data_IF_329539742814
#
_entry.id   IF_329539742814
#
_cell.length_a   1.000
_cell.length_b   1.000
_cell.length_c   1.000
_cell.angle_alpha   90.00
_cell.angle_beta   90.00
_cell.angle_gamma   90.00
#
_symmetry.space_group_name_H-M   'P 1'
#
loop_
_entity.id
_entity.type
_entity.pdbx_description
1 polymer ?
#
# COMPACT_ATOMS: atom_id res chain seq x y z
N UNK A 1 19.33 -38.40 -10.67
CA UNK A 1 20.33 -37.69 -11.19
C UNK A 1 20.38 -36.51 -10.49
N UNK A 2 21.94 -35.87 -10.11
CA UNK A 2 21.89 -34.30 -9.36
C UNK A 2 22.59 -33.65 -10.56
N UNK A 3 22.19 -32.55 -10.69
CA UNK A 3 23.43 -31.46 -11.53
C UNK A 3 23.90 -30.77 -10.26
N UNK A 4 25.42 -30.25 -10.49
CA UNK A 4 26.16 -29.83 -9.60
C UNK A 4 27.30 -29.26 -10.65
N UNK A 5 27.25 -28.08 -10.07
CA UNK A 5 28.57 -26.74 -10.61
C UNK A 5 29.11 -26.22 -9.86
N UNK A 6 30.62 -26.33 -9.48
CA UNK A 6 30.93 -25.31 -8.66
C UNK A 6 31.05 -23.59 -9.06
N UNK A 7 30.52 -23.69 -10.84
CA UNK A 7 30.66 -22.50 -11.16
C UNK A 7 29.27 -22.31 -11.90
N UNK A 8 29.61 -21.55 -13.25
CA UNK A 8 28.02 -21.87 -14.10
C UNK A 8 27.43 -22.74 -14.45
N UNK A 9 25.64 -23.25 -14.17
CA UNK A 9 25.10 -23.36 -15.04
C UNK A 9 24.28 -22.71 -15.49
N UNK A 10 24.20 -23.03 -17.29
CA UNK A 10 22.98 -21.74 -17.88
C UNK A 10 22.44 -22.87 -18.54
N UNK A 11 20.67 -22.37 -18.20
CA UNK A 11 19.73 -23.36 -18.62
C UNK A 11 19.40 -21.97 -19.90
N UNK A 12 19.32 -22.48 -21.18
CA UNK A 12 18.90 -21.67 -21.88
C UNK A 12 17.56 -22.55 -22.61
N UNK A 13 16.04 -21.68 -22.36
CA UNK A 13 14.98 -22.55 -22.93
C UNK A 13 14.22 -21.29 -24.37
N UNK A 14 13.77 -22.28 -25.14
CA UNK A 14 12.93 -20.81 -26.39
C UNK A 14 12.08 -20.64 -25.82
N UNK A 15 11.36 -21.62 -24.56
CA UNK A 15 9.76 -21.15 -24.24
C UNK A 15 9.42 -20.94 -22.98
N UNK A 16 9.73 -21.83 -22.00
CA UNK A 16 10.03 -21.90 -20.60
C UNK A 16 10.45 -23.06 -19.97
N UNK A 17 11.39 -22.55 -18.68
CA UNK A 17 11.96 -23.42 -18.07
C UNK A 17 10.79 -24.00 -16.47
N UNK A 18 10.52 -25.38 -16.27
CA UNK A 18 9.47 -25.42 -15.88
C UNK A 18 10.66 -26.26 -14.45
N UNK A 19 10.48 -25.74 -13.25
CA UNK A 19 11.17 -26.65 -11.61
C UNK A 19 9.72 -26.95 -11.13
N UNK A 20 9.63 -28.37 -11.24
CA UNK A 20 8.56 -28.99 -10.41
C UNK A 20 9.04 -29.59 -8.87
N UNK A 21 8.39 -29.90 -8.08
CA UNK A 21 8.81 -29.91 -6.67
C UNK A 21 7.76 -29.20 -5.56
N UNK A 22 7.82 -30.11 -4.33
CA UNK A 22 6.83 -28.75 -3.37
C UNK A 22 7.61 -27.48 -2.92
N UNK A 23 8.92 -27.28 -2.91
CA UNK A 23 9.49 -26.46 -2.19
C UNK A 23 11.12 -25.98 -3.39
N UNK A 24 11.61 -24.65 -3.33
CA UNK A 24 12.68 -24.00 -4.73
C UNK A 24 12.99 -23.15 -3.60
N UNK A 25 14.66 -23.45 -3.21
CA UNK A 25 15.43 -22.64 -2.45
C UNK A 25 16.85 -22.18 -3.29
N UNK A 26 16.92 -20.98 -3.05
CA UNK A 26 17.94 -20.18 -3.82
C UNK A 26 18.53 -19.69 -2.66
N UNK A 27 20.23 -19.97 -2.19
CA UNK A 27 20.97 -19.59 -1.06
C UNK A 27 22.02 -19.17 -1.69
N UNK A 28 22.37 -18.33 -0.71
CA UNK A 28 23.85 -17.76 -1.07
C UNK A 28 23.59 -16.20 -1.90
N UNK A 29 22.70 -15.80 -2.49
CA UNK A 29 22.67 -14.53 -2.81
C UNK A 29 21.22 -14.21 -3.35
N UNK A 30 21.02 -12.90 -4.57
CA UNK A 30 19.84 -12.31 -4.49
C UNK A 30 19.38 -13.36 -5.60
N UNK A 31 17.92 -13.20 -5.80
CA UNK A 31 16.92 -14.23 -6.77
C UNK A 31 17.10 -12.67 -7.96
N UNK A 32 17.69 -12.63 -8.98
CA UNK A 32 16.96 -11.15 -10.06
C UNK A 32 16.73 -12.10 -11.38
N UNK A 33 15.18 -10.98 -11.52
CA UNK A 33 14.49 -11.65 -12.33
C UNK A 33 14.64 -10.05 -13.45
N UNK A 34 15.43 -10.19 -14.74
CA UNK A 34 15.81 -9.45 -15.59
C UNK A 34 14.83 -8.86 -16.23
N UNK A 35 13.64 -8.02 -16.61
CA UNK A 35 13.26 -7.34 -18.09
C UNK A 35 11.60 -8.15 -17.84
N UNK A 36 11.36 -8.68 -17.00
CA UNK A 36 9.53 -9.05 -16.36
C UNK A 36 9.43 -8.59 -15.41
N UNK A 37 7.88 -8.60 -15.60
CA UNK A 37 7.49 -8.45 -14.22
C UNK A 37 7.48 -9.99 -13.33
N UNK A 38 7.19 -9.43 -11.89
CA UNK A 38 7.63 -10.67 -10.93
C UNK A 38 5.99 -10.97 -10.74
N UNK A 39 5.65 -12.07 -11.11
CA UNK A 39 4.53 -12.66 -10.21
C UNK A 39 4.49 -14.01 -9.58
N UNK A 40 3.38 -14.23 -8.74
CA UNK A 40 3.46 -15.00 -7.85
C UNK A 40 1.71 -15.09 -7.63
N UNK A 41 1.61 -16.25 -8.08
CA UNK A 41 0.10 -16.99 -8.08
C UNK A 41 -0.41 -18.09 -6.63
N UNK A 42 -1.47 -18.13 -6.69
CA UNK A 42 -1.77 -19.83 -5.34
C UNK A 42 -2.12 -20.60 -6.62
N UNK A 43 -2.22 -20.75 -7.91
CA UNK A 43 -2.99 -21.80 -8.59
C UNK A 43 -2.41 -21.65 -10.06
N UNK A 44 -1.76 -20.69 -10.24
CA UNK A 44 -1.36 -20.41 -12.22
C UNK A 44 -2.25 -19.79 -12.76
N UNK A 45 -3.20 -19.31 -11.58
CA UNK A 45 -4.32 -18.22 -12.33
C UNK A 45 -4.17 -17.07 -11.59
N UNK A 46 -4.74 -17.26 -10.23
CA UNK A 46 -5.11 -16.21 -9.29
C UNK A 46 -3.33 -15.60 -8.68
N UNK A 47 -3.23 -14.27 -8.78
CA UNK A 47 -2.08 -13.14 -8.47
C UNK A 47 -2.25 -13.19 -7.42
N UNK A 48 -1.26 -13.13 -6.69
CA UNK A 48 -0.71 -13.06 -4.83
C UNK A 48 0.08 -12.29 -4.42
N UNK A 49 0.98 -11.50 -5.47
CA UNK A 49 1.95 -10.91 -5.58
C UNK A 49 2.30 -10.04 -6.84
N UNK A 50 2.23 -9.21 -7.11
CA UNK A 50 2.68 -8.89 -8.84
C UNK A 50 3.23 -7.57 -8.64
N UNK A 51 4.66 -7.64 -9.21
CA UNK A 51 5.61 -6.31 -9.93
C UNK A 51 5.46 -6.27 -11.09
N UNK A 52 4.88 -5.23 -11.51
CA UNK A 52 4.59 -4.55 -12.53
C UNK A 52 5.05 -2.73 -13.49
N UNK A 53 5.75 -2.89 -12.19
CA UNK A 53 6.73 -1.33 -12.09
C UNK A 53 7.52 -0.88 -14.16
N UNK A 54 6.59 -0.42 -14.62
CA UNK A 54 7.12 0.04 -15.58
C UNK A 54 8.82 0.77 -15.98
N UNK A 55 8.51 1.65 -14.87
CA UNK A 55 9.77 2.66 -14.09
C UNK A 55 9.46 2.96 -12.78
N UNK A 56 10.71 3.32 -11.83
CA UNK A 56 10.61 4.16 -11.18
C UNK A 56 10.33 2.87 -9.89
N UNK A 57 9.46 2.67 -8.26
CA UNK A 57 9.61 2.61 -7.32
C UNK A 57 8.88 1.12 -7.21
N UNK A 58 9.62 0.47 -6.64
CA UNK A 58 9.04 -0.85 -5.49
C UNK A 58 9.99 -1.57 -4.97
N UNK A 59 10.47 -1.50 -3.44
CA UNK A 59 11.27 -1.94 -2.76
C UNK A 59 10.84 -2.15 -1.61
N UNK A 60 10.71 -3.27 -0.27
CA UNK A 60 10.99 -3.01 1.10
C UNK A 60 11.53 -4.46 1.38
N UNK A 61 12.77 -4.54 2.40
CA UNK A 61 13.14 -5.93 2.69
C UNK A 61 12.62 -5.66 4.15
N UNK A 62 11.38 -5.53 4.73
CA UNK A 62 11.11 -5.27 6.34
C UNK A 62 10.68 -3.81 5.98
N UNK A 63 9.50 -4.00 7.34
CA UNK A 63 8.48 -4.89 7.66
C UNK A 63 7.75 -4.70 5.91
N UNK A 64 6.66 -5.72 5.65
CA UNK A 64 5.21 -5.54 5.79
C UNK A 64 4.22 -7.02 6.14
N UNK A 65 3.03 -6.16 6.69
CA UNK A 65 2.70 -7.76 7.42
C UNK A 65 1.42 -7.12 6.78
N UNK A 66 0.53 -7.63 6.21
CA UNK A 66 -1.27 -7.69 5.88
C UNK A 66 -2.01 -8.72 5.54
N UNK A 67 -2.95 -9.07 6.60
CA UNK A 67 -3.08 -10.65 6.46
C UNK A 67 -4.61 -10.89 6.62
N UNK A 68 -5.57 -9.99 6.43
CA UNK A 68 -7.04 -9.60 6.49
C UNK A 68 -7.99 -9.99 8.11
N UNK A 69 -8.95 -9.23 8.19
CA UNK A 69 -10.08 -9.05 7.62
C UNK A 69 -10.90 -7.85 7.31
N UNK A 70 -10.20 -6.64 7.23
CA UNK A 70 -10.92 -5.38 6.62
C UNK A 70 -9.61 -4.64 6.81
N UNK A 71 -8.31 -4.82 6.84
CA UNK A 71 -7.30 -4.05 6.69
C UNK A 71 -6.75 -3.90 5.23
N UNK A 72 -6.98 -2.44 4.57
CA UNK A 72 -6.99 -2.11 2.88
C UNK A 72 -6.17 -0.97 3.29
N UNK A 73 -5.32 -0.93 2.06
CA UNK A 73 -4.24 0.39 1.85
C UNK A 73 -4.73 0.74 0.32
N UNK A 74 -5.21 1.28 -0.09
CA UNK A 74 -5.24 1.58 -1.22
C UNK A 74 -5.15 2.78 -2.14
N UNK A 75 -4.60 3.37 -2.92
CA UNK A 75 -3.88 4.56 -3.77
C UNK A 75 -5.16 4.30 -4.92
N UNK A 76 -6.49 5.17 -5.00
CA UNK A 76 -7.30 5.31 -6.48
C UNK A 76 -7.39 6.53 -6.26
N UNK A 77 -7.69 6.77 -7.66
CA UNK A 77 -7.45 7.87 -8.67
C UNK A 77 -6.00 8.68 -8.74
N UNK A 78 -5.86 10.07 -9.19
CA UNK A 78 -4.59 10.71 -9.45
C UNK A 78 -3.69 10.93 -7.95
N UNK A 79 -4.50 11.13 -6.79
CA UNK A 79 -4.02 11.54 -5.62
C UNK A 79 -4.50 11.33 -4.07
N UNK A 80 -5.43 10.11 -4.19
CA UNK A 80 -6.13 9.75 -2.97
C UNK A 80 -5.83 8.48 -2.55
N UNK A 81 -5.26 8.09 -0.90
CA UNK A 81 -4.97 7.52 -0.03
C UNK A 81 -6.33 7.11 0.63
N UNK A 82 -6.42 5.99 0.38
CA UNK A 82 -8.13 5.20 1.57
C UNK A 82 -6.97 4.30 2.36
N UNK A 83 -6.98 4.35 4.21
CA UNK A 83 -6.99 3.39 4.61
C UNK A 83 -8.59 2.91 5.22
N UNK A 84 -8.58 1.48 4.91
CA UNK A 84 -9.83 0.84 5.74
C UNK A 84 -9.03 0.07 6.77
N UNK A 85 -10.08 0.46 8.08
CA UNK A 85 -9.33 -0.49 8.52
C UNK A 85 -10.23 -0.22 10.58
N UNK A 86 -10.22 -0.66 11.43
CA UNK A 86 -11.49 -0.78 12.18
C UNK A 86 -10.77 0.38 13.35
N UNK A 87 -9.48 0.36 13.32
CA UNK A 87 -8.70 1.47 14.05
C UNK A 87 -7.27 1.44 12.99
N UNK A 88 -6.79 2.82 13.37
CA UNK A 88 -6.07 3.39 12.70
C UNK A 88 -5.08 3.97 13.63
N UNK A 89 -3.90 3.60 14.76
CA UNK A 89 -3.36 4.27 15.42
C UNK A 89 -2.00 4.98 15.04
N UNK A 90 -1.80 5.84 15.56
CA UNK A 90 0.01 6.86 15.54
C UNK A 90 0.60 6.84 16.10
N UNK A 91 1.74 5.92 16.81
CA UNK A 91 2.58 5.84 17.74
C UNK A 91 3.75 7.25 17.60
N UNK A 92 3.57 8.00 18.58
CA UNK A 92 4.79 9.40 18.51
C UNK A 92 4.27 10.25 17.13
N UNK A 93 5.55 11.14 17.11
CA UNK A 93 5.60 12.27 16.42
C UNK A 93 4.20 13.40 16.47
N UNK A 94 3.71 13.92 15.01
CA UNK A 94 2.86 14.39 14.37
C UNK A 94 2.10 14.28 13.68
N UNK A 95 0.66 14.33 13.49
CA UNK A 95 0.23 13.97 12.08
C UNK A 95 -0.14 15.86 11.52
N UNK A 96 0.87 15.69 10.07
CA UNK A 96 0.58 16.97 9.91
C UNK A 96 -1.00 17.22 8.89
N UNK A 97 -1.65 17.72 8.97
CA UNK A 97 -2.60 18.08 7.76
C UNK A 97 -2.00 19.78 7.54
N UNK A 98 -1.41 18.94 6.01
CA UNK A 98 -0.87 19.84 5.24
C UNK A 98 -2.14 20.19 4.27
N UNK A 99 -2.12 21.98 3.70
CA UNK A 99 -3.13 22.45 3.04
C UNK A 99 -4.21 22.93 3.54
N UNK A 100 -5.35 23.30 2.72
CA UNK A 100 -6.43 23.76 3.57
C UNK A 100 -7.71 23.35 2.16
N UNK A 101 -8.72 22.79 3.18
CA UNK A 101 -9.72 22.28 2.65
C UNK A 101 -10.62 23.63 2.54
N UNK A 102 -12.21 23.45 2.05
CA UNK A 102 -13.20 24.70 2.16
C UNK A 102 -13.48 24.77 3.48
N UNK A 103 -13.46 25.94 4.11
CA UNK A 103 -14.37 26.29 4.96
C UNK A 103 -15.50 25.83 5.24
N UNK A 104 -16.11 24.45 6.32
CA UNK A 104 -17.59 24.43 5.84
C UNK A 104 -18.62 25.23 6.42
N UNK A 105 -19.53 25.95 5.79
CA UNK A 105 -20.79 26.63 6.36
C UNK A 105 -21.60 25.53 7.06
N UNK A 106 -22.50 26.07 7.52
CA UNK A 106 -23.93 25.50 8.00
C UNK A 106 -24.46 24.83 7.59
N UNK A 107 -24.52 24.99 5.95
CA UNK A 107 -25.16 23.86 5.22
C UNK A 107 -24.14 23.23 4.15
N UNK A 108 -23.07 23.10 4.10
CA UNK A 108 -21.90 22.36 3.89
C UNK A 108 -22.15 20.75 4.33
N UNK A 109 -22.69 19.81 3.16
CA UNK A 109 -22.91 18.74 3.61
C UNK A 109 -21.26 18.16 3.78
N UNK A 110 -21.93 17.03 4.83
CA UNK A 110 -20.54 16.07 5.29
C UNK A 110 -21.61 15.10 5.96
N UNK A 111 -20.30 13.48 5.78
CA UNK A 111 -20.49 12.24 6.23
C UNK A 111 -19.87 12.65 7.41
N UNK A 112 -20.71 11.93 8.65
CA UNK A 112 -20.28 11.68 10.07
C UNK A 112 -18.56 10.78 10.35
N UNK A 113 -17.94 12.01 11.01
CA UNK A 113 -16.54 11.42 10.98
C UNK A 113 -15.43 12.49 10.63
N UNK A 114 -16.06 12.92 9.11
CA UNK A 114 -15.24 13.27 8.41
C UNK A 114 -14.61 14.89 9.10
N UNK A 115 -13.41 14.84 8.75
CA UNK A 115 -12.47 15.96 9.43
C UNK A 115 -12.34 16.53 8.22
N UNK A 116 -12.26 18.31 8.28
CA UNK A 116 -11.72 19.40 7.77
C UNK A 116 -11.05 20.43 8.51
N UNK A 117 -10.33 20.92 7.84
CA UNK A 117 -9.29 21.84 8.20
C UNK A 117 -9.02 23.56 7.21
N UNK A 118 -9.31 24.83 7.53
CA UNK A 118 -8.69 25.26 7.31
C UNK A 118 -7.73 26.11 8.10
N UNK A 119 -7.10 27.39 7.61
CA UNK A 119 -6.40 28.44 8.34
C UNK A 119 -6.83 28.51 10.21
N UNK A 120 -7.28 28.30 10.51
CA UNK A 120 -8.77 29.23 11.67
C UNK A 120 -9.11 27.88 12.50
N UNK A 121 -9.32 27.33 11.94
CA UNK A 121 -10.28 25.90 12.57
C UNK A 121 -9.93 24.74 12.15
N UNK A 122 -10.00 23.34 13.16
CA UNK A 122 -11.07 21.98 12.54
C UNK A 122 -12.21 21.93 12.85
N UNK A 123 -12.71 21.53 12.06
CA UNK A 123 -14.20 20.68 11.66
C UNK A 123 -14.29 19.57 11.73
N UNK A 124 -15.20 19.14 12.63
CA UNK A 124 -15.57 17.51 12.67
C UNK A 124 -17.13 17.54 12.57
N UNK A 125 -17.54 16.57 11.47
CA UNK A 125 -18.77 16.41 10.95
C UNK A 125 -19.41 15.53 11.89
N UNK A 126 -20.22 15.94 13.06
CA UNK A 126 -20.78 14.91 14.60
C UNK A 126 -22.08 14.40 14.24
N UNK A 127 -22.62 14.94 12.97
CA UNK A 127 -24.05 14.21 12.36
C UNK A 127 -23.84 14.16 10.86
N UNK A 128 -25.01 14.02 10.02
CA UNK A 128 -24.90 14.80 8.33
C UNK A 128 -25.16 16.01 8.70
N UNK A 129 -23.99 16.55 7.75
CA UNK A 129 -24.45 17.76 7.70
C UNK A 129 -24.30 19.31 8.60
N UNK A 130 -23.81 18.58 10.07
CA UNK A 130 -23.92 19.13 11.33
C UNK A 130 -22.31 19.62 11.70
N UNK A 131 -21.76 20.28 11.70
CA UNK A 131 -20.21 20.69 11.74
C UNK A 131 -19.91 21.46 12.87
N UNK A 132 -19.48 21.00 13.54
CA UNK A 132 -18.73 21.22 15.36
C UNK A 132 -17.26 21.73 14.65
N UNK A 133 -16.61 22.93 15.29
CA UNK A 133 -15.45 23.61 14.78
C UNK A 133 -14.65 23.90 15.86
N UNK A 134 -13.35 23.89 16.30
CA UNK A 134 -12.26 24.31 17.54
C UNK A 134 -11.48 24.93 16.77
N UNK A 135 -11.20 26.16 17.21
CA UNK A 135 -10.30 27.40 17.07
C UNK A 135 -8.82 26.88 17.18
N UNK A 136 -7.95 27.07 15.97
CA UNK A 136 -6.38 26.66 16.27
C UNK A 136 -5.83 28.14 16.73
N UNK A 137 -6.13 29.43 17.30
CA UNK A 137 -5.35 30.39 18.16
C UNK A 137 -6.19 30.22 19.00
N UNK A 138 -5.39 30.58 20.17
CA UNK A 138 -5.56 30.97 21.46
C UNK A 138 -7.20 31.84 21.47
N UNK A 139 -7.61 30.86 22.53
CA UNK A 139 -8.86 32.04 22.97
C UNK A 139 -8.63 33.25 24.33
#
# INVERSE_FOLDING_TARGET
MSLSSTSTMALTASTSVTITGTSTVVAGGHLHVSANDFLVTSNGANQVFVVTAASGAVSIAGDITLSSNVAQIMHSGSTSLTITSPSVIFTGGSVVLDGSASTPVSSTPCAKGTIQFDASYVYICSSTDTWRKAALAPI
#
